data_IF_363594206410
#
_entry.id   IF_363594206410
#
_cell.length_a   1.000
_cell.length_b   1.000
_cell.length_c   1.000
_cell.angle_alpha   90.00
_cell.angle_beta   90.00
_cell.angle_gamma   90.00
#
_symmetry.space_group_name_H-M   'P 1'
#
loop_
_entity.id
_entity.type
_entity.pdbx_description
1 polymer ?
#
# COMPACT_ATOMS: atom_id res chain seq x y z
N UNK A 1 -24.53 -2.49 21.68
CA UNK A 1 -24.82 -2.36 19.88
C UNK A 1 -23.53 -1.93 19.41
N UNK A 2 -23.00 -2.91 19.02
CA UNK A 2 -21.89 -2.95 17.47
C UNK A 2 -21.87 -1.06 16.77
N UNK A 3 -21.04 -0.88 16.98
CA UNK A 3 -20.97 0.58 16.18
C UNK A 3 -20.24 0.27 15.30
N UNK A 4 -20.87 0.82 14.16
CA UNK A 4 -20.73 1.23 12.55
C UNK A 4 -19.45 1.97 12.49
N UNK A 5 -18.26 1.78 11.81
CA UNK A 5 -17.06 2.04 11.88
C UNK A 5 -16.91 3.46 11.01
N UNK A 6 -18.13 3.55 10.17
CA UNK A 6 -18.17 4.98 9.43
C UNK A 6 -17.39 4.79 8.38
N UNK A 7 -17.19 3.58 7.64
CA UNK A 7 -16.81 3.34 6.34
C UNK A 7 -17.69 3.14 5.39
N UNK A 8 -17.73 2.98 4.24
CA UNK A 8 -18.02 2.37 2.92
C UNK A 8 -18.63 1.13 2.87
N UNK A 9 -19.40 0.62 3.44
CA UNK A 9 -19.83 -0.97 3.21
C UNK A 9 -19.12 -1.50 1.82
N UNK A 10 -18.01 -2.82 2.33
CA UNK A 10 -17.99 -3.29 0.36
C UNK A 10 -18.81 -3.44 -0.42
N UNK A 11 -20.05 -4.08 0.23
CA UNK A 11 -21.22 -4.27 -1.22
C UNK A 11 -21.17 -3.16 -1.83
N UNK A 12 -21.47 -1.72 -0.88
CA UNK A 12 -21.30 -0.84 -1.94
C UNK A 12 -20.91 -0.12 -3.03
N UNK A 13 -19.29 -0.45 -1.96
CA UNK A 13 -18.55 -0.43 -3.51
C UNK A 13 -17.92 -1.10 -4.19
N UNK A 14 -18.50 -2.50 -4.60
CA UNK A 14 -18.23 -3.35 -5.56
C UNK A 14 -19.63 -3.05 -6.20
N UNK A 15 -20.56 -2.49 -6.00
CA UNK A 15 -21.57 -2.22 -6.76
C UNK A 15 -21.45 -1.17 -7.43
N UNK A 16 -20.66 -0.34 -7.33
CA UNK A 16 -20.45 1.44 -7.48
C UNK A 16 -19.91 1.33 -9.06
N UNK A 17 -20.27 2.15 -10.06
CA UNK A 17 -20.32 2.37 -11.25
C UNK A 17 -18.61 3.17 -11.40
N UNK A 18 -18.35 3.79 -10.45
CA UNK A 18 -16.76 4.88 -10.12
C UNK A 18 -15.72 4.14 -10.14
N UNK A 19 -16.27 2.86 -8.90
CA UNK A 19 -15.45 1.98 -8.80
C UNK A 19 -15.02 0.71 -10.24
N UNK A 20 -15.72 0.47 -10.61
CA UNK A 20 -15.44 -0.15 -11.60
C UNK A 20 -14.63 0.53 -12.69
N UNK A 21 -15.18 1.67 -13.33
CA UNK A 21 -14.56 2.59 -14.28
C UNK A 21 -13.12 2.41 -14.00
N UNK A 22 -12.31 3.25 -12.84
CA UNK A 22 -11.30 2.93 -12.33
C UNK A 22 -10.45 1.88 -12.29
N UNK A 23 -10.84 0.36 -11.61
CA UNK A 23 -10.93 -0.67 -11.37
C UNK A 23 -10.71 -1.21 -12.95
N UNK A 24 -11.16 -1.02 -13.87
CA UNK A 24 -11.48 -1.80 -15.14
C UNK A 24 -10.17 -1.46 -15.90
N UNK A 25 -9.30 -0.83 -15.35
CA UNK A 25 -8.42 0.28 -16.01
C UNK A 25 -6.96 -0.63 -15.27
N UNK A 26 -7.10 -0.17 -13.71
CA UNK A 26 -5.85 -0.77 -12.78
C UNK A 26 -5.67 -2.02 -12.93
N UNK A 27 -6.86 -2.64 -12.49
CA UNK A 27 -6.67 -4.06 -12.25
C UNK A 27 -5.64 -5.10 -13.43
N UNK A 28 -6.20 -4.91 -14.68
CA UNK A 28 -5.50 -4.96 -15.47
C UNK A 28 -4.28 -4.90 -15.87
N UNK A 29 -4.21 -3.42 -15.74
CA UNK A 29 -2.66 -2.45 -15.80
C UNK A 29 -1.37 -3.52 -14.56
N UNK A 30 -2.21 -3.94 -13.57
CA UNK A 30 -1.61 -4.55 -12.66
C UNK A 30 -1.22 -5.84 -12.85
N UNK A 31 -2.36 -6.60 -13.46
CA UNK A 31 -1.93 -7.91 -14.13
C UNK A 31 -0.30 -7.86 -14.79
N UNK A 32 -0.77 -7.68 -16.01
CA UNK A 32 -0.22 -7.14 -16.87
C UNK A 32 1.17 -7.25 -16.53
N UNK A 33 1.77 -5.66 -15.72
CA UNK A 33 2.69 -5.49 -14.65
C UNK A 33 3.61 -6.97 -14.57
N UNK A 34 2.87 -7.22 -13.68
CA UNK A 34 3.75 -8.72 -12.75
C UNK A 34 3.57 -9.63 -13.38
N UNK A 35 2.91 -9.72 -14.61
CA UNK A 35 3.18 -10.68 -15.62
C UNK A 35 4.45 -10.54 -16.90
N UNK A 36 4.55 -9.66 -17.17
CA UNK A 36 5.63 -8.66 -17.60
C UNK A 36 6.50 -9.15 -16.94
N UNK A 37 6.66 -8.82 -15.42
CA UNK A 37 7.80 -8.98 -14.30
C UNK A 37 8.26 -9.83 -14.36
N UNK A 38 7.54 -11.27 -14.36
CA UNK A 38 8.14 -12.73 -14.40
C UNK A 38 8.56 -12.97 -15.58
N UNK A 39 7.90 -12.81 -16.95
CA UNK A 39 7.53 -13.22 -18.54
C UNK A 39 9.51 -12.90 -18.79
N UNK A 40 9.75 -11.24 -18.55
CA UNK A 40 10.67 -10.79 -19.21
C UNK A 40 12.07 -11.29 -18.40
N UNK A 41 12.05 -12.00 -17.05
CA UNK A 41 12.91 -12.81 -16.56
C UNK A 41 13.69 -11.69 -15.33
N UNK A 42 12.99 -10.23 -15.50
CA UNK A 42 13.16 -9.51 -14.25
C UNK A 42 12.97 -10.26 -12.58
N UNK A 43 12.17 -10.87 -12.48
CA UNK A 43 11.99 -12.02 -11.45
C UNK A 43 13.15 -12.05 -10.94
N UNK A 44 14.20 -13.04 -12.00
CA UNK A 44 15.00 -13.56 -11.92
C UNK A 44 16.74 -12.97 -11.13
N UNK A 45 16.15 -11.85 -12.10
CA UNK A 45 17.58 -10.82 -12.22
C UNK A 45 17.48 -9.49 -9.96
N UNK A 46 16.58 -9.58 -10.27
CA UNK A 46 16.24 -8.41 -9.09
C UNK A 46 16.60 -9.56 -7.86
N UNK A 47 15.67 -10.71 -7.50
CA UNK A 47 16.06 -11.76 -6.35
C UNK A 47 16.59 -12.87 -6.41
N UNK A 48 17.80 -12.89 -7.96
CA UNK A 48 18.70 -13.34 -7.88
C UNK A 48 18.45 -15.27 -7.73
N UNK A 49 17.25 -15.39 -7.74
CA UNK A 49 17.04 -17.05 -8.32
C UNK A 49 16.95 -17.85 -9.53
N UNK A 50 17.69 -18.43 -9.20
CA UNK A 50 18.05 -19.54 -10.48
C UNK A 50 17.20 -19.55 -11.12
N UNK A 51 17.12 -19.32 -12.56
CA UNK A 51 16.80 -19.91 -14.09
C UNK A 51 16.79 -21.75 -13.97
N UNK A 52 15.65 -22.18 -14.36
CA UNK A 52 15.52 -23.49 -14.56
C UNK A 52 16.45 -24.05 -15.64
N UNK A 53 17.56 -23.47 -16.19
CA UNK A 53 18.74 -24.04 -16.54
C UNK A 53 19.91 -23.56 -15.73
N UNK A 54 19.71 -22.99 -14.75
CA UNK A 54 21.36 -22.57 -13.74
C UNK A 54 21.46 -23.25 -12.25
N UNK A 55 19.86 -23.60 -12.49
CA UNK A 55 20.36 -25.15 -11.46
C UNK A 55 21.85 -26.07 -11.26
N UNK A 56 22.25 -26.61 -12.27
CA UNK A 56 23.31 -26.91 -12.21
C UNK A 56 24.39 -26.74 -13.66
N UNK A 57 25.13 -26.58 -13.22
CA UNK A 57 25.93 -26.48 -14.64
C UNK A 57 26.93 -27.99 -15.03
N UNK A 58 27.40 -27.66 -16.15
CA UNK A 58 27.80 -29.22 -16.21
C UNK A 58 29.09 -30.17 -15.49
N UNK A 59 29.76 -28.79 -15.10
CA UNK A 59 30.51 -29.30 -13.52
C UNK A 59 30.27 -29.34 -12.21
N UNK A 60 28.53 -29.47 -11.78
CA UNK A 60 28.36 -29.43 -10.71
C UNK A 60 27.20 -29.95 -10.72
N UNK A 61 26.93 -31.15 -10.18
CA UNK A 61 25.39 -31.60 -10.08
C UNK A 61 25.11 -32.02 -8.75
N UNK A 62 25.85 -31.36 -7.51
CA UNK A 62 25.60 -31.67 -6.27
C UNK A 62 24.90 -30.23 -5.76
N UNK A 63 23.93 -30.23 -4.85
CA UNK A 63 23.23 -29.17 -4.20
C UNK A 63 24.48 -28.21 -4.07
N UNK A 64 24.32 -26.82 -4.17
CA UNK A 64 25.62 -25.79 -3.92
C UNK A 64 25.35 -25.39 -2.37
N UNK A 65 24.82 -26.10 -1.54
CA UNK A 65 24.60 -25.56 0.04
C UNK A 65 26.43 -24.92 0.13
N UNK A 66 27.16 -25.20 0.39
CA UNK A 66 28.24 -25.11 1.20
C UNK A 66 28.92 -23.90 0.45
N UNK A 67 28.56 -24.01 -0.67
CA UNK A 67 28.96 -22.44 -1.50
C UNK A 67 28.24 -21.38 -1.00
N UNK A 68 26.80 -21.90 -0.87
CA UNK A 68 25.57 -20.82 -0.62
C UNK A 68 25.27 -20.05 0.54
N UNK A 69 25.64 -20.76 1.49
CA UNK A 69 26.12 -20.60 2.66
C UNK A 69 27.43 -19.67 3.22
N UNK A 70 28.55 -19.76 2.46
CA UNK A 70 29.70 -18.92 2.44
C UNK A 70 29.23 -17.61 1.44
N UNK A 71 28.57 -17.68 0.61
CA UNK A 71 28.33 -16.93 -0.33
C UNK A 71 27.44 -15.85 0.25
N UNK A 72 26.21 -16.09 1.33
CA UNK A 72 25.36 -15.59 2.49
C UNK A 72 26.09 -14.89 3.12
N UNK A 73 27.13 -15.42 3.65
CA UNK A 73 27.81 -14.55 5.03
C UNK A 73 28.15 -13.45 4.30
N UNK A 74 29.15 -13.89 3.00
CA UNK A 74 30.50 -12.53 2.45
C UNK A 74 28.86 -11.76 1.52
N UNK A 75 28.00 -12.01 1.11
CA UNK A 75 26.97 -11.41 0.80
C UNK A 75 26.58 -10.28 1.38
N UNK A 76 26.18 -10.61 2.36
CA UNK A 76 25.40 -9.88 3.78
C UNK A 76 26.62 -8.97 4.30
N UNK A 77 27.58 -9.32 3.77
CA UNK A 77 28.78 -8.14 4.61
C UNK A 77 29.12 -7.19 2.79
N UNK A 78 28.18 -7.49 2.01
CA UNK A 78 28.45 -6.47 1.07
C UNK A 78 26.92 -5.64 0.76
N UNK A 79 25.85 -6.06 0.99
CA UNK A 79 25.04 -5.44 1.25
C UNK A 79 24.99 -3.99 1.57
N UNK A 80 25.13 -3.01 1.21
CA UNK A 80 24.86 -1.23 1.26
C UNK A 80 24.86 -1.50 2.69
N UNK A 81 25.44 -1.09 3.97
CA UNK A 81 24.99 -0.95 5.23
C UNK A 81 24.24 0.12 5.39
N UNK A 82 23.91 1.31 4.20
CA UNK A 82 22.84 2.38 4.52
C UNK A 82 21.46 1.76 3.42
N UNK A 83 21.78 0.53 3.22
CA UNK A 83 20.54 0.23 2.26
C UNK A 83 19.86 -1.00 3.68
N UNK A 84 20.98 -1.48 4.03
CA UNK A 84 20.03 -2.34 5.17
C UNK A 84 19.33 -1.42 6.30
N UNK A 85 20.08 -0.40 6.40
CA UNK A 85 19.61 0.65 7.67
C UNK A 85 18.22 1.59 6.73
N UNK A 86 18.15 2.08 5.54
CA UNK A 86 17.42 2.45 5.19
C UNK A 86 15.92 1.55 4.96
N UNK A 87 16.18 0.43 4.73
CA UNK A 87 15.18 -1.08 5.05
C UNK A 87 14.37 -0.70 5.79
N UNK A 88 15.37 -0.76 7.01
CA UNK A 88 15.06 -1.06 8.59
C UNK A 88 14.01 0.03 8.84
N UNK A 89 14.42 1.34 8.37
CA UNK A 89 13.92 2.24 9.16
C UNK A 89 12.64 2.46 8.63
N UNK A 90 12.38 2.21 7.41
CA UNK A 90 11.40 3.06 6.31
C UNK A 90 10.33 1.46 6.26
N UNK A 91 10.81 0.12 6.22
CA UNK A 91 10.16 -0.88 5.89
C UNK A 91 9.01 -0.86 7.07
N UNK A 92 9.08 -0.78 8.67
CA UNK A 92 8.70 -0.42 9.27
C UNK A 92 7.86 0.93 9.54
N UNK A 93 8.13 1.57 8.57
CA UNK A 93 7.25 2.65 9.06
C UNK A 93 6.02 2.96 8.00
N UNK A 94 6.11 2.29 6.73
CA UNK A 94 5.13 2.17 5.71
C UNK A 94 3.70 1.99 5.97
N UNK A 95 3.80 0.85 7.42
CA UNK A 95 2.68 0.53 8.11
C UNK A 95 1.85 1.69 9.11
N UNK A 96 2.73 2.81 9.38
CA UNK A 96 2.25 3.84 10.20
C UNK A 96 1.87 5.52 9.62
N UNK A 97 2.21 5.93 8.26
CA UNK A 97 1.87 6.86 7.63
C UNK A 97 0.45 6.12 6.83
N UNK A 98 0.28 4.85 6.08
CA UNK A 98 -0.93 4.74 5.88
C UNK A 98 -1.76 4.63 7.20
N UNK A 99 -1.55 4.45 8.27
CA UNK A 99 -2.90 4.67 9.32
C UNK A 99 -2.97 6.21 9.88
N UNK A 100 -1.99 6.82 10.05
CA UNK A 100 -1.91 8.50 10.45
C UNK A 100 -2.97 8.84 9.36
N UNK A 101 -2.57 8.90 8.03
CA UNK A 101 -3.76 9.55 7.02
C UNK A 101 -4.93 9.35 7.20
N UNK A 102 -5.53 8.09 7.86
CA UNK A 102 -7.05 7.99 8.60
C UNK A 102 -7.48 8.80 9.62
N UNK A 103 -6.53 9.07 10.39
CA UNK A 103 -6.76 9.84 11.83
C UNK A 103 -7.21 11.11 11.48
N UNK A 104 -6.10 11.67 10.75
CA UNK A 104 -6.09 12.92 10.23
C UNK A 104 -7.74 13.39 9.34
N UNK A 105 -8.57 12.29 8.88
CA UNK A 105 -9.53 12.81 8.25
C UNK A 105 -10.72 12.80 8.92
N UNK A 106 -10.40 12.04 10.27
CA UNK A 106 -11.38 11.77 11.66
C UNK A 106 -11.55 13.21 12.21
N UNK A 107 -10.30 13.54 12.57
CA UNK A 107 -10.00 14.95 12.87
C UNK A 107 -10.51 16.40 12.89
N UNK A 108 -10.60 16.13 10.64
CA UNK A 108 -11.07 17.10 10.71
C UNK A 108 -12.47 17.47 10.08
N UNK A 109 -12.99 16.39 10.15
CA UNK A 109 -14.82 15.88 9.82
C UNK A 109 -15.61 17.25 10.67
N UNK A 110 -15.17 17.31 12.08
CA UNK A 110 -15.84 17.89 13.10
C UNK A 110 -15.32 19.72 12.82
N UNK A 111 -15.06 20.13 12.58
CA UNK A 111 -14.24 21.14 12.39
C UNK A 111 -15.80 22.16 10.84
N UNK A 112 -16.42 21.06 10.26
CA UNK A 112 -17.29 22.24 9.25
C UNK A 112 -18.23 22.26 10.06
N UNK A 113 -18.92 23.99 10.39
CA UNK A 113 -20.15 23.77 10.99
C UNK A 113 -21.23 23.79 9.85
N UNK A 114 -21.83 22.90 10.33
CA UNK A 114 -23.30 22.04 9.64
C UNK A 114 -24.00 23.64 9.44
N UNK A 115 -24.25 24.07 7.76
CA UNK A 115 -24.96 25.01 7.37
C UNK A 115 -26.44 25.82 8.17
N UNK A 116 -26.99 24.29 8.52
CA UNK A 116 -28.51 24.48 9.13
C UNK A 116 -28.03 25.46 10.75
N UNK A 117 -26.75 25.55 11.22
CA UNK A 117 -26.51 26.38 12.26
C UNK A 117 -26.23 28.32 12.03
N UNK A 118 -26.00 27.99 10.77
CA UNK A 118 -25.89 29.54 10.58
C UNK A 118 -27.28 30.25 9.68
N UNK A 119 -28.23 29.39 9.72
CA UNK A 119 -29.81 29.30 9.26
C UNK A 119 -30.09 30.12 10.76
N UNK A 120 -29.96 29.20 11.65
CA UNK A 120 -30.73 29.25 13.01
C UNK A 120 -30.37 30.63 13.77
N UNK A 121 -29.38 31.06 13.63
CA UNK A 121 -28.59 32.17 13.87
C UNK A 121 -29.21 33.80 13.51
N UNK A 122 -29.44 33.48 11.64
CA UNK A 122 -30.09 34.60 11.20
C UNK A 122 -31.22 34.65 11.81
N UNK A 123 -32.40 33.58 11.38
CA UNK A 123 -33.72 33.96 11.68
C UNK A 123 -33.93 34.54 13.13
N UNK A 124 -32.78 33.37 14.29
CA UNK A 124 -33.48 34.18 15.65
C UNK A 124 -33.08 35.47 16.08
N UNK A 125 -31.94 36.37 14.47
CA UNK A 125 -31.79 37.55 14.83
C UNK A 125 -32.87 38.21 14.41
N UNK A 126 -32.89 37.75 12.91
CA UNK A 126 -34.46 38.91 12.60
C UNK A 126 -35.40 38.44 13.01
N UNK A 127 -36.09 37.72 14.12
CA UNK A 127 -37.20 37.51 15.10
C UNK A 127 -36.74 38.87 16.22
N UNK A 128 -35.37 39.20 16.23
CA UNK A 128 -35.66 39.96 17.52
C UNK A 128 -35.53 41.24 16.75
N UNK A 129 -35.65 41.72 16.30
CA UNK A 129 -35.43 43.13 14.83
C UNK A 129 -36.70 43.90 15.12
N UNK A 130 -37.94 42.85 14.79
CA UNK A 130 -39.39 42.75 14.48
C UNK A 130 -40.34 43.09 15.69
N UNK A 131 -39.87 42.77 17.08
CA UNK A 131 -40.22 42.96 18.38
C UNK A 131 -39.68 44.48 19.28
#
# INVERSE_FOLDING_TARGET
MSGSTGERSFADILTSLRYWVIHSITIPSLFIAGWLFVSTGLAYDVFGSPRPNEYFTESRQGIPLRTVLILWNNSMNLVNPFFVRWLAVHGLAVPTVSFLGQYQQCSSSNDKPNSNYRAMTHQTRMNKMLN
#
